data_IF_595903655178
#
_entry.id   IF_595903655178
#
_cell.length_a   1.000
_cell.length_b   1.000
_cell.length_c   1.000
_cell.angle_alpha   90.00
_cell.angle_beta   90.00
_cell.angle_gamma   90.00
#
_symmetry.space_group_name_H-M   'P 1'
#
loop_
_entity.id
_entity.type
_entity.pdbx_description
1 polymer ?
#
# COMPACT_ATOMS: atom_id res chain seq x y z
N UNK A 1 20.63 11.75 3.78
CA UNK A 1 19.25 11.28 2.74
C UNK A 1 19.14 9.96 2.38
N UNK A 2 19.34 10.46 1.03
CA UNK A 2 19.48 9.34 0.21
C UNK A 2 20.67 7.96 0.40
N UNK A 3 21.10 8.26 0.62
CA UNK A 3 22.31 6.91 1.57
C UNK A 3 21.01 6.10 2.52
N UNK A 4 20.05 7.05 3.54
CA UNK A 4 19.90 5.85 4.05
C UNK A 4 18.28 5.47 3.43
N UNK A 5 17.94 5.86 2.77
CA UNK A 5 16.86 5.78 1.51
C UNK A 5 17.01 4.31 0.79
N UNK A 6 18.58 4.60 0.18
CA UNK A 6 19.20 3.06 -0.55
C UNK A 6 19.52 1.78 0.04
N UNK A 7 19.96 2.08 1.59
CA UNK A 7 19.66 1.00 2.64
C UNK A 7 18.45 0.64 2.83
N UNK A 8 17.63 1.25 2.93
CA UNK A 8 15.80 1.00 3.56
C UNK A 8 15.46 0.12 2.62
N UNK A 9 15.53 0.52 1.21
CA UNK A 9 15.38 0.05 0.07
C UNK A 9 16.25 -1.28 -0.41
N UNK A 10 17.11 -1.92 0.40
CA UNK A 10 17.96 -2.86 0.31
C UNK A 10 17.60 -3.66 1.10
N UNK A 11 17.18 -3.60 2.54
CA UNK A 11 17.33 -4.47 3.45
C UNK A 11 15.61 -4.77 3.56
N UNK A 12 14.31 -4.34 2.48
CA UNK A 12 12.90 -4.56 2.28
C UNK A 12 13.00 -5.17 0.74
N UNK A 13 13.81 -5.17 0.09
CA UNK A 13 13.94 -5.70 -1.48
C UNK A 13 13.42 -6.91 -1.85
N UNK A 14 13.21 -7.81 -1.07
CA UNK A 14 11.94 -8.77 -0.89
C UNK A 14 10.79 -8.46 -0.69
N UNK A 15 10.34 -8.17 -0.10
CA UNK A 15 8.54 -7.05 0.32
C UNK A 15 8.75 -6.48 -1.12
N UNK A 16 9.13 -5.45 -1.58
CA UNK A 16 9.12 -4.83 -3.08
C UNK A 16 9.02 -5.94 -3.93
N UNK A 17 9.89 -7.39 -4.14
CA UNK A 17 9.53 -8.21 -5.31
C UNK A 17 8.40 -8.35 -5.20
N UNK A 18 8.51 -8.84 -4.18
CA UNK A 18 7.03 -9.43 -3.49
C UNK A 18 5.83 -9.19 -3.93
N UNK A 19 5.64 -7.44 -3.71
CA UNK A 19 4.07 -7.08 -3.40
C UNK A 19 4.12 -6.89 -5.62
N UNK A 20 5.51 -6.98 -6.32
CA UNK A 20 5.68 -6.64 -7.75
C UNK A 20 5.13 -7.75 -8.24
N UNK A 21 5.04 -9.00 -8.23
CA UNK A 21 4.82 -10.15 -8.34
C UNK A 21 3.67 -10.11 -8.33
N UNK A 22 3.20 -9.95 -7.01
CA UNK A 22 1.53 -10.33 -6.82
C UNK A 22 0.64 -9.16 -7.73
N UNK A 23 1.13 -7.85 -7.71
CA UNK A 23 0.86 -6.69 -8.66
C UNK A 23 0.90 -7.50 -10.28
N UNK A 24 1.56 -7.86 -10.87
CA UNK A 24 1.84 -8.82 -12.05
C UNK A 24 0.59 -9.60 -12.00
N UNK A 25 0.81 -10.66 -11.22
CA UNK A 25 -0.38 -11.84 -11.41
C UNK A 25 -1.69 -10.86 -11.15
N UNK A 26 -1.90 -10.40 -10.78
CA UNK A 26 -3.57 -9.58 -10.91
C UNK A 26 -3.65 -8.90 -12.18
N UNK A 27 -2.66 -8.16 -12.79
CA UNK A 27 -2.70 -7.33 -13.73
C UNK A 27 -2.34 -8.62 -14.94
N UNK A 28 -1.88 -9.58 -15.00
CA UNK A 28 -2.01 -10.92 -15.80
C UNK A 28 -3.83 -11.62 -16.02
N UNK A 29 -4.44 -12.09 -14.66
CA UNK A 29 -5.53 -12.33 -14.44
C UNK A 29 -6.76 -11.39 -15.09
N UNK A 30 -6.39 -9.94 -14.75
CA UNK A 30 -7.28 -9.02 -14.93
C UNK A 30 -7.31 -9.01 -16.60
N UNK A 31 -6.10 -8.78 -17.43
CA UNK A 31 -5.75 -9.30 -19.10
C UNK A 31 -6.51 -10.25 -19.29
N UNK A 32 -6.17 -11.53 -19.04
CA UNK A 32 -7.01 -12.74 -19.45
C UNK A 32 -8.63 -12.76 -19.29
N UNK A 33 -9.02 -12.20 -18.68
CA UNK A 33 -10.23 -12.18 -17.66
C UNK A 33 -10.98 -11.02 -18.81
N UNK A 34 -10.20 -10.29 -19.46
CA UNK A 34 -10.86 -9.25 -19.92
C UNK A 34 -10.72 -9.69 -21.53
N UNK A 35 -10.21 -10.77 -22.08
CA UNK A 35 -9.65 -10.97 -23.65
C UNK A 35 -10.72 -12.48 -23.56
N UNK A 36 -10.74 -12.99 -22.76
CA UNK A 36 -11.77 -14.61 -22.92
C UNK A 36 -12.56 -14.29 -22.02
N UNK A 37 -13.30 -13.04 -21.68
CA UNK A 37 -14.77 -13.41 -21.32
C UNK A 37 -15.14 -14.19 -19.71
N UNK A 38 -14.16 -14.61 -18.62
CA UNK A 38 -13.81 -15.46 -17.69
C UNK A 38 -14.56 -15.28 -16.00
N UNK A 39 -15.83 -15.05 -16.18
CA UNK A 39 -15.97 -14.11 -15.40
C UNK A 39 -15.84 -14.28 -13.44
N UNK A 40 -16.73 -14.85 -13.26
CA UNK A 40 -17.02 -15.60 -11.62
C UNK A 40 -15.87 -15.97 -11.04
N UNK A 41 -14.75 -16.10 -11.67
CA UNK A 41 -13.57 -17.21 -10.88
C UNK A 41 -12.27 -16.26 -10.55
N UNK A 42 -12.04 -15.69 -12.06
CA UNK A 42 -11.06 -14.55 -12.38
C UNK A 42 -11.54 -13.29 -11.14
N UNK A 43 -12.34 -12.69 -11.09
CA UNK A 43 -12.75 -11.72 -9.88
C UNK A 43 -13.00 -12.55 -8.36
N UNK A 44 -12.80 -13.33 -7.88
CA UNK A 44 -12.88 -14.06 -6.71
C UNK A 44 -11.33 -14.16 -6.21
N UNK A 45 -10.29 -14.93 -7.65
CA UNK A 45 -9.08 -14.72 -7.51
C UNK A 45 -8.04 -13.06 -7.17
N UNK A 46 -8.29 -12.55 -8.01
CA UNK A 46 -8.06 -11.14 -8.03
C UNK A 46 -8.40 -10.62 -6.90
N UNK A 47 -9.41 -10.60 -5.98
CA UNK A 47 -9.87 -9.85 -4.70
C UNK A 47 -8.79 -11.13 -3.83
N UNK A 48 -8.43 -12.02 -3.57
CA UNK A 48 -7.40 -12.67 -2.81
C UNK A 48 -6.14 -12.28 -3.15
N UNK A 49 -6.09 -12.55 -4.47
CA UNK A 49 -4.56 -11.72 -4.55
C UNK A 49 -4.58 -10.14 -3.92
N UNK A 50 -5.33 -9.64 -4.61
CA UNK A 50 -5.32 -8.20 -3.41
C UNK A 50 -5.24 -8.31 -1.85
N UNK A 51 -6.11 -8.79 -1.30
CA UNK A 51 -6.00 -9.46 0.04
C UNK A 51 -4.56 -9.43 0.74
N UNK A 52 -3.77 -10.56 -0.39
CA UNK A 52 -2.19 -10.48 0.26
C UNK A 52 -1.20 -9.66 0.10
N UNK A 53 -1.72 -8.31 -1.23
CA UNK A 53 -1.37 -7.40 -1.33
C UNK A 53 -0.95 -6.04 -0.21
N UNK A 54 -2.34 -6.04 0.20
CA UNK A 54 -2.72 -5.12 0.91
C UNK A 54 -1.61 -6.10 2.74
N UNK A 55 -1.93 -7.00 2.78
CA UNK A 55 -1.38 -7.87 4.02
C UNK A 55 0.56 -7.76 4.19
N UNK A 56 0.93 -7.65 2.30
CA UNK A 56 1.97 -7.43 2.71
C UNK A 56 2.83 -6.51 2.26
N UNK A 57 1.98 -4.94 2.48
CA UNK A 57 2.53 -3.73 2.92
C UNK A 57 2.27 -3.64 4.17
N UNK A 58 0.93 -3.90 4.55
CA UNK A 58 1.23 -4.28 6.72
C UNK A 58 2.53 -4.99 7.18
N UNK A 59 2.95 -6.11 6.45
CA UNK A 59 4.11 -7.08 6.86
C UNK A 59 5.22 -5.85 6.72
N UNK A 60 5.21 -5.24 5.60
CA UNK A 60 6.33 -4.34 5.28
C UNK A 60 6.62 -2.88 6.58
N UNK A 61 5.46 -2.86 6.52
CA UNK A 61 5.51 -1.80 8.06
C UNK A 61 5.84 -1.86 9.03
N UNK A 62 5.31 -3.43 9.81
CA UNK A 62 5.70 -3.86 10.72
C UNK A 62 7.29 -4.32 10.59
N UNK A 63 7.80 -4.63 9.46
CA UNK A 63 9.26 -5.14 9.21
C UNK A 63 10.13 -3.95 9.65
N UNK A 64 9.95 -2.93 9.00
CA UNK A 64 10.76 -1.70 9.11
C UNK A 64 10.79 -1.03 10.92
N UNK A 65 9.72 -1.30 11.31
CA UNK A 65 9.57 -0.73 12.57
C UNK A 65 10.40 -1.64 13.61
N UNK A 66 10.22 -3.31 13.70
CA UNK A 66 10.29 -4.18 14.14
C UNK A 66 11.73 -4.40 13.83
N UNK A 67 12.08 -4.17 13.31
CA UNK A 67 13.49 -5.17 12.63
C UNK A 67 14.56 -3.55 13.20
N UNK A 68 14.10 -2.28 12.84
CA UNK A 68 14.63 -1.15 14.01
C UNK A 68 14.88 -1.11 15.23
N UNK A 69 13.44 -1.76 15.73
CA UNK A 69 13.93 -2.20 17.63
C UNK A 69 14.89 -3.10 18.04
N UNK A 70 14.81 -4.12 17.11
CA UNK A 70 15.09 -5.42 17.51
C UNK A 70 16.37 -5.60 17.09
N UNK A 71 17.08 -4.57 16.12
CA UNK A 71 18.93 -4.52 15.91
C UNK A 71 19.22 -3.28 16.27
N UNK A 72 18.55 -2.20 17.07
CA UNK A 72 18.72 -1.06 17.80
C UNK A 72 19.54 0.05 16.39
N UNK A 73 19.07 -0.08 15.37
CA UNK A 73 19.43 0.80 14.01
C UNK A 73 19.49 2.21 14.44
N UNK A 74 18.25 2.74 15.10
CA UNK A 74 17.61 3.99 15.10
C UNK A 74 18.96 4.51 16.30
N UNK A 75 18.93 4.01 17.22
CA UNK A 75 20.09 4.19 18.57
C UNK A 75 21.52 4.34 17.51
N UNK A 76 22.07 3.46 17.00
CA UNK A 76 23.08 3.61 16.24
C UNK A 76 23.30 4.61 15.50
N UNK A 77 22.33 5.10 14.92
CA UNK A 77 22.53 5.93 13.25
C UNK A 77 21.86 7.54 14.85
N UNK A 78 21.57 7.39 15.92
CA UNK A 78 21.05 8.39 16.45
C UNK A 78 22.95 9.29 17.47
N UNK A 79 23.60 8.40 17.35
CA UNK A 79 24.93 8.98 17.27
C UNK A 79 25.95 9.47 16.80
N UNK A 80 25.00 9.11 15.55
CA UNK A 80 25.74 10.38 14.12
C UNK A 80 25.13 11.27 13.95
N UNK A 81 24.98 12.63 13.30
CA UNK A 81 24.60 14.00 12.90
C UNK A 81 23.21 13.43 12.14
N UNK A 82 22.55 12.24 12.44
CA UNK A 82 20.77 12.09 11.98
C UNK A 82 20.28 12.23 13.16
N UNK A 83 19.50 13.49 12.75
CA UNK A 83 17.98 13.42 14.03
C UNK A 83 16.45 12.10 13.62
N UNK A 84 16.25 11.44 14.64
CA UNK A 84 15.35 10.57 14.47
C UNK A 84 13.77 10.81 13.56
N UNK A 85 13.91 12.16 13.23
CA UNK A 85 12.78 12.80 12.24
C UNK A 85 13.25 12.21 10.80
N UNK A 86 14.36 12.03 10.96
CA UNK A 86 15.10 12.40 9.08
C UNK A 86 14.72 10.90 9.23
N UNK A 87 15.19 9.62 10.02
CA UNK A 87 15.27 8.26 10.21
C UNK A 87 13.46 7.92 9.76
N UNK A 88 12.95 8.61 10.27
CA UNK A 88 11.49 7.89 10.01
C UNK A 88 10.84 8.04 8.44
N UNK A 89 11.25 9.75 8.35
CA UNK A 89 10.96 10.06 7.01
C UNK A 89 11.61 9.24 5.81
N UNK A 90 12.65 9.03 5.99
CA UNK A 90 13.26 8.23 5.05
C UNK A 90 12.55 6.47 4.46
N UNK A 91 12.20 6.08 6.21
CA UNK A 91 11.22 5.01 5.60
C UNK A 91 9.89 5.32 5.16
N UNK A 92 9.39 6.05 5.79
CA UNK A 92 8.03 6.60 5.57
C UNK A 92 8.25 6.62 3.81
N UNK A 93 9.03 7.62 2.95
CA UNK A 93 8.90 7.53 1.94
C UNK A 93 9.02 6.14 0.86
N UNK A 94 10.53 5.35 1.87
CA UNK A 94 10.48 4.12 0.96
C UNK A 94 9.16 3.65 0.77
N UNK A 95 8.64 2.99 1.99
CA UNK A 95 7.23 2.61 2.00
C UNK A 95 6.19 3.07 0.99
N UNK A 96 5.71 4.26 0.84
CA UNK A 96 5.29 5.29 0.09
C UNK A 96 5.33 5.17 -1.13
N UNK A 97 7.29 4.83 -1.46
CA UNK A 97 7.53 4.47 -3.09
C UNK A 97 7.38 3.18 -3.42
N UNK A 98 7.35 2.19 -2.25
CA UNK A 98 7.48 0.94 -2.50
C UNK A 98 5.98 0.61 -2.76
N UNK A 99 4.55 1.65 -1.95
CA UNK A 99 3.31 0.76 -2.27
C UNK A 99 2.46 1.87 -3.86
N UNK A 100 3.61 3.07 -3.79
CA UNK A 100 2.99 3.55 -5.46
C UNK A 100 3.60 3.24 -6.40
N UNK A 101 4.76 2.53 -6.54
CA UNK A 101 5.79 1.73 -7.53
C UNK A 101 4.77 0.38 -7.80
N UNK A 102 4.29 -0.09 -6.36
CA UNK A 102 3.49 -1.62 -6.85
C UNK A 102 2.58 -1.11 -7.79
N UNK A 103 1.15 -0.58 -7.13
CA UNK A 103 0.20 0.15 -7.28
C UNK A 103 0.27 0.28 -9.35
N UNK A 104 1.29 1.50 -9.38
CA UNK A 104 1.83 1.85 -10.79
C UNK A 104 2.19 0.46 -11.61
N UNK A 105 2.33 -0.51 -11.11
CA UNK A 105 2.92 -1.71 -12.42
C UNK A 105 1.69 -2.36 -12.47
N UNK A 106 0.68 -2.19 -11.40
CA UNK A 106 -0.81 -2.80 -11.58
C UNK A 106 -0.93 -1.90 -12.45
N UNK A 107 -1.91 -0.63 -12.45
CA UNK A 107 -2.72 0.29 -13.32
C UNK A 107 -2.01 0.45 -14.49
N UNK A 108 -1.03 0.91 -14.72
CA UNK A 108 -0.51 1.26 -16.47
C UNK A 108 -0.17 0.13 -17.17
N UNK A 109 -0.26 -1.53 -17.05
CA UNK A 109 -0.92 -2.37 -17.89
C UNK A 109 -1.99 -2.06 -18.39
N UNK A 110 -3.27 -2.38 -17.25
CA UNK A 110 -4.66 -2.57 -17.28
C UNK A 110 -5.19 -1.64 -17.54
N UNK A 111 -4.26 0.35 -17.89
CA UNK A 111 -5.64 1.14 -18.11
C UNK A 111 -5.18 1.29 -20.16
N UNK A 112 -3.70 0.40 -20.51
CA UNK A 112 -3.20 0.27 -21.84
C UNK A 112 -3.96 -0.54 -22.53
N UNK A 113 -4.04 -1.36 -21.64
CA UNK A 113 -5.06 -2.74 -22.46
C UNK A 113 -6.88 -1.85 -22.48
N UNK A 114 -6.99 -1.56 -21.74
CA UNK A 114 -8.39 -1.35 -21.88
C UNK A 114 -8.46 0.40 -22.94
N UNK A 115 -7.48 1.12 -23.13
CA UNK A 115 -7.46 1.89 -24.25
C UNK A 115 -7.18 0.94 -25.31
N UNK A 116 -6.53 0.13 -25.60
CA UNK A 116 -6.29 -0.79 -26.95
C UNK A 116 -7.69 -1.53 -27.45
N UNK A 117 -8.81 -1.83 -26.69
CA UNK A 117 -9.60 -2.67 -26.98
C UNK A 117 -10.81 -1.25 -27.00
N UNK A 118 -10.62 0.02 -26.94
CA UNK A 118 -11.96 1.39 -26.53
C UNK A 118 -11.45 1.70 -28.41
N UNK A 119 -10.44 1.28 -29.46
CA UNK A 119 -10.05 1.91 -30.57
C UNK A 119 -10.56 0.94 -31.75
N UNK A 120 -11.62 1.65 -32.59
CA UNK A 120 -11.71 2.62 -33.25
C UNK A 120 -13.07 3.19 -33.53
N UNK A 121 -14.15 2.85 -32.91
CA UNK A 121 -15.37 3.77 -33.23
C UNK A 121 -15.54 4.36 -32.31
N UNK A 122 -16.17 5.83 -33.19
CA UNK A 122 -16.39 7.04 -32.10
C UNK A 122 -17.55 6.66 -30.84
N UNK A 123 -18.33 5.74 -31.07
CA UNK A 123 -19.55 5.45 -29.57
C UNK A 123 -18.61 5.52 -28.44
N UNK A 124 -17.53 4.39 -28.58
CA UNK A 124 -16.84 4.07 -27.01
C UNK A 124 -16.41 5.55 -26.51
N UNK A 125 -15.87 6.52 -27.55
CA UNK A 125 -15.37 7.58 -26.52
C UNK A 125 -15.77 7.97 -25.58
N UNK A 126 -17.35 8.47 -25.23
CA UNK A 126 -17.75 8.80 -24.34
C UNK A 126 -17.71 7.85 -23.13
N UNK A 127 -17.75 7.06 -23.70
CA UNK A 127 -17.48 5.52 -22.86
C UNK A 127 -16.80 5.23 -21.42
N UNK A 128 -15.32 5.87 -22.39
CA UNK A 128 -13.98 5.79 -22.15
C UNK A 128 -14.02 6.92 -21.25
N UNK A 129 -14.49 8.11 -21.54
CA UNK A 129 -14.06 9.19 -20.57
C UNK A 129 -15.32 9.54 -19.34
N UNK A 130 -16.03 8.54 -18.99
CA UNK A 130 -17.08 7.77 -17.56
C UNK A 130 -16.03 6.91 -17.08
N UNK A 131 -15.26 6.49 -17.69
CA UNK A 131 -14.62 5.05 -17.11
C UNK A 131 -13.51 5.30 -16.61
N UNK A 132 -12.85 6.28 -17.45
CA UNK A 132 -11.57 7.18 -16.81
C UNK A 132 -11.65 8.06 -15.55
N UNK A 133 -12.65 8.74 -15.31
CA UNK A 133 -13.01 8.87 -13.66
C UNK A 133 -13.56 7.49 -12.84
N UNK A 134 -14.39 6.96 -12.83
CA UNK A 134 -14.75 5.38 -11.89
C UNK A 134 -13.03 4.83 -12.38
N UNK A 135 -12.31 4.66 -12.84
CA UNK A 135 -10.98 4.03 -12.72
C UNK A 135 -10.15 5.25 -12.10
N UNK A 136 -9.72 6.02 -11.88
CA UNK A 136 -8.89 6.98 -11.26
C UNK A 136 -9.52 7.11 -9.17
N UNK A 137 -10.73 7.01 -9.32
CA UNK A 137 -11.25 6.61 -7.76
C UNK A 137 -11.23 5.55 -7.51
N UNK A 138 -11.33 3.97 -8.44
CA UNK A 138 -11.03 2.70 -7.43
C UNK A 138 -9.10 2.75 -7.76
N UNK A 139 -8.36 3.05 -8.62
CA UNK A 139 -7.31 3.05 -8.16
C UNK A 139 -6.65 4.20 -7.00
N UNK A 140 -6.88 5.55 -7.23
CA UNK A 140 -6.83 6.14 -5.94
C UNK A 140 -7.33 6.16 -4.81
N UNK A 141 -8.14 5.39 -4.53
CA UNK A 141 -8.93 4.08 -3.45
C UNK A 141 -7.98 2.80 -3.23
N UNK A 142 -7.25 2.61 -3.88
CA UNK A 142 -6.23 1.38 -4.08
C UNK A 142 -5.23 1.83 -3.38
N UNK A 143 -4.41 2.52 -4.06
CA UNK A 143 -2.95 3.72 -2.95
C UNK A 143 -3.84 3.90 -1.61
N UNK A 144 -4.64 4.21 -1.70
CA UNK A 144 -5.08 4.91 -0.31
C UNK A 144 -5.33 3.91 0.86
N UNK A 145 -5.82 2.70 0.32
CA UNK A 145 -6.11 1.43 1.41
C UNK A 145 -4.58 0.94 1.47
N UNK A 146 -3.86 1.04 0.44
CA UNK A 146 -2.74 0.27 0.24
C UNK A 146 -1.73 1.24 1.48
N UNK A 147 -1.76 2.36 1.22
CA UNK A 147 -0.87 2.93 2.12
C UNK A 147 -1.17 3.07 3.86
N UNK A 148 -2.69 2.91 3.90
CA UNK A 148 -3.74 2.91 5.15
C UNK A 148 -2.67 1.57 6.05
N UNK A 149 -2.91 0.08 5.44
CA UNK A 149 -2.53 -0.86 5.70
C UNK A 149 -0.65 -0.47 5.88
N UNK A 150 0.30 0.13 4.72
CA UNK A 150 1.15 0.11 5.98
C UNK A 150 1.38 0.78 6.98
N UNK A 151 0.89 2.23 6.74
CA UNK A 151 0.77 3.14 7.93
C UNK A 151 0.30 2.19 9.61
N UNK A 152 -0.60 1.71 9.85
CA UNK A 152 -0.98 0.87 10.49
C UNK A 152 0.25 -0.52 10.75
N UNK A 153 0.69 -0.79 9.50
CA UNK A 153 1.80 -1.49 10.05
C UNK A 153 2.87 -1.03 10.34
N UNK A 154 3.45 0.27 10.49
CA UNK A 154 4.10 1.00 11.01
C UNK A 154 3.95 1.20 12.62
N UNK A 155 2.54 1.44 13.25
CA UNK A 155 2.30 1.81 14.23
C UNK A 155 2.45 0.38 15.33
N UNK A 156 1.73 -0.75 14.45
CA UNK A 156 1.39 -2.08 15.13
C UNK A 156 3.20 -2.87 15.35
N UNK A 157 4.61 -2.24 14.61
CA UNK A 157 5.85 -2.92 14.40
C UNK A 157 6.64 -1.77 15.90
N UNK A 158 5.91 -0.59 15.84
CA UNK A 158 6.64 -0.19 17.39
C UNK A 158 5.79 -0.71 18.66
N UNK A 159 4.62 -1.27 18.88
CA UNK A 159 4.02 -2.00 20.09
C UNK A 159 4.95 -3.40 20.41
N UNK A 160 4.84 -3.61 22.05
CA UNK A 160 5.82 -4.45 22.40
C UNK A 160 4.74 -6.24 22.65
N UNK A 161 3.68 -5.70 22.68
CA UNK A 161 2.74 -7.30 22.85
C UNK A 161 2.35 -7.71 21.20
N UNK A 162 3.03 -8.99 21.53
CA UNK A 162 2.99 -9.57 19.78
C UNK A 162 1.50 -10.08 19.58
N UNK A 163 0.45 -10.10 20.72
CA UNK A 163 -1.09 -10.80 20.36
C UNK A 163 -1.42 -9.57 20.24
N UNK A 164 -1.68 -8.54 20.66
CA UNK A 164 -2.20 -6.84 20.33
C UNK A 164 -1.85 -6.57 18.64
N UNK A 165 -0.25 -6.95 18.41
CA UNK A 165 0.43 -6.45 17.32
C UNK A 165 -0.47 -7.49 15.98
N UNK A 166 -0.64 -8.82 16.03
CA UNK A 166 -1.58 -9.71 15.00
C UNK A 166 -2.85 -9.53 15.20
N UNK A 167 -3.51 -9.29 16.43
CA UNK A 167 -5.50 -9.34 16.41
C UNK A 167 -5.85 -7.63 16.25
N UNK A 168 -4.89 -7.08 16.41
CA UNK A 168 -5.06 -5.10 16.21
C UNK A 168 -4.87 -5.06 14.60
N UNK A 169 -3.73 -5.51 13.92
CA UNK A 169 -3.50 -4.75 12.73
C UNK A 169 -4.33 -5.84 11.77
N UNK A 170 -5.08 -7.35 11.97
CA UNK A 170 -6.17 -8.18 10.83
C UNK A 170 -7.50 -7.28 11.36
N UNK A 171 -7.50 -7.01 12.60
CA UNK A 171 -8.85 -6.23 12.55
C UNK A 171 -9.34 -4.99 11.98
N UNK A 172 -7.94 -3.94 12.14
CA UNK A 172 -7.94 -2.90 11.41
C UNK A 172 -8.22 -3.09 10.11
N UNK A 173 -7.64 -4.08 9.55
CA UNK A 173 -7.87 -4.91 7.48
C UNK A 173 -8.92 -4.90 7.57
N UNK A 174 -9.59 -5.59 8.23
CA UNK A 174 -10.96 -6.11 7.85
C UNK A 174 -11.62 -4.57 7.94
N UNK A 175 -11.60 -4.11 9.23
CA UNK A 175 -12.23 -2.77 9.07
C UNK A 175 -12.27 -1.80 7.71
N UNK A 176 -11.20 -1.68 7.57
CA UNK A 176 -10.75 -0.60 6.42
C UNK A 176 -11.34 -1.48 5.14
N UNK A 177 -10.92 -2.83 4.58
CA UNK A 177 -11.99 -3.09 3.75
C UNK A 177 -13.11 -3.31 3.51
N UNK A 178 -13.88 -3.50 4.84
CA UNK A 178 -15.50 -3.57 4.95
C UNK A 178 -15.69 -2.12 4.89
N UNK A 179 -15.21 -0.80 5.19
CA UNK A 179 -15.69 0.42 4.92
C UNK A 179 -15.48 1.00 3.58
N UNK A 180 -14.58 0.52 2.65
CA UNK A 180 -14.40 0.51 1.05
C UNK A 180 -15.59 -0.29 0.36
N UNK A 181 -15.58 -1.47 1.33
CA UNK A 181 -16.56 -2.81 0.40
C UNK A 181 -18.15 -1.94 0.61
N UNK A 182 -18.14 -1.33 1.57
CA UNK A 182 -19.59 -1.09 2.01
C UNK A 182 -19.99 0.85 1.10
N UNK A 183 -18.91 1.47 1.51
CA UNK A 183 -19.10 2.92 0.97
C UNK A 183 -18.31 3.05 -0.59
N UNK A 184 -18.46 2.13 -1.20
CA UNK A 184 -17.50 1.99 -2.50
C UNK A 184 -16.36 2.64 -2.52
N UNK A 185 -15.68 3.07 -3.78
CA UNK A 185 -14.42 3.84 -4.63
C UNK A 185 -15.04 5.36 -4.30
N UNK A 186 -14.66 6.19 -3.43
CA UNK A 186 -15.59 7.36 -4.06
C UNK A 186 -14.77 8.72 -3.18
N UNK A 187 -14.95 10.13 -3.54
CA UNK A 187 -14.64 11.05 -2.38
C UNK A 187 -14.83 10.96 -0.78
N UNK A 188 -15.66 10.08 -0.39
CA UNK A 188 -16.02 9.96 0.64
C UNK A 188 -14.96 9.15 1.83
N UNK A 189 -15.03 8.00 1.09
CA UNK A 189 -14.04 6.87 0.90
C UNK A 189 -12.77 7.07 1.63
N UNK A 190 -12.36 7.98 0.38
CA UNK A 190 -11.05 8.29 0.13
C UNK A 190 -10.53 9.51 1.18
N UNK A 191 -11.67 10.99 1.63
CA UNK A 191 -11.43 11.72 2.83
C UNK A 191 -11.18 10.81 4.11
N UNK A 192 -11.63 9.58 3.89
CA UNK A 192 -11.54 8.91 5.81
C UNK A 192 -10.30 8.55 5.49
N UNK A 193 -10.01 7.50 4.53
CA UNK A 193 -8.70 6.79 4.42
C UNK A 193 -7.62 7.95 4.73
N UNK A 194 -7.67 9.44 4.23
CA UNK A 194 -6.76 10.35 4.35
C UNK A 194 -6.74 10.98 5.72
N UNK A 195 -7.72 10.95 6.12
CA UNK A 195 -7.60 11.32 7.91
C UNK A 195 -6.96 10.47 8.60
N UNK A 196 -7.33 8.99 8.22
CA UNK A 196 -7.25 8.23 8.85
C UNK A 196 -5.47 7.59 9.33
N UNK A 197 -4.90 7.88 7.71
CA UNK A 197 -3.48 7.81 7.11
C UNK A 197 -2.58 8.84 8.07
N UNK A 198 -3.58 9.82 7.95
CA UNK A 198 -2.61 11.51 9.11
C UNK A 198 -2.64 11.02 10.10
N UNK A 199 -4.06 10.77 10.61
CA UNK A 199 -3.73 10.19 12.02
C UNK A 199 -3.29 9.23 12.74
N UNK A 200 -2.85 8.27 11.79
CA UNK A 200 -1.90 7.12 11.97
C UNK A 200 -0.02 7.46 12.01
N UNK A 201 0.40 8.12 11.05
CA UNK A 201 1.37 8.59 10.64
C UNK A 201 1.54 9.43 12.01
N UNK A 202 0.87 10.32 12.48
CA UNK A 202 0.57 11.60 13.25
C UNK A 202 1.52 11.06 14.82
N UNK A 203 0.55 9.87 14.90
CA UNK A 203 0.52 8.87 16.03
C UNK A 203 1.74 8.20 16.53
N UNK A 204 2.37 7.59 15.00
CA UNK A 204 3.91 7.21 14.89
C UNK A 204 5.08 8.03 14.87
N UNK A 205 4.60 8.93 14.51
CA UNK A 205 5.71 10.43 14.31
C UNK A 205 5.71 10.74 15.92
N UNK A 206 5.33 10.61 17.22
CA UNK A 206 4.98 11.27 18.25
C UNK A 206 5.52 10.20 19.24
N UNK A 207 5.07 8.79 18.98
CA UNK A 207 5.66 7.48 19.67
C UNK A 207 7.05 7.57 19.06
N UNK A 208 7.83 7.75 18.14
CA UNK A 208 8.89 7.43 17.59
C UNK A 208 9.78 8.82 17.69
N UNK A 209 9.52 9.68 18.35
CA UNK A 209 10.67 10.83 18.83
C UNK A 209 10.18 10.99 20.50
N UNK A 210 9.28 10.47 21.20
CA UNK A 210 9.49 10.43 22.59
C UNK A 210 10.11 8.92 23.05
N UNK A 211 10.13 8.13 22.82
CA UNK A 211 10.74 6.94 23.16
C UNK A 211 12.09 7.50 23.05
N UNK A 212 12.45 7.18 24.94
CA UNK A 212 14.00 7.53 25.42
C UNK A 212 14.85 6.29 25.16
N UNK A 213 16.08 6.26 24.87
CA UNK A 213 16.80 5.35 24.28
C UNK A 213 17.52 4.36 25.57
#
# INVERSE_FOLDING_TARGET
MLTLIGREISDHVAYVLGCCVISLMITGITIYDLLWETEPISLGLCGTLAFFLFASFLSLGVAQMYGDRANRISSLLSTMAVTRTRILAARVLVGVLVVVGSVVLFVVPVAIVLQMIASPQGVYRRIVEFYSHTILEVLTSFVLISLACYCIGLQVGWTTNKVRLLLGSLLLLALILSLVWIKGPGPQAMLILVVFIAAALGHTWYRFTSASL
#
